data_IF_486994669554
#
_entry.id   IF_486994669554
#
_cell.length_a   1.000
_cell.length_b   1.000
_cell.length_c   1.000
_cell.angle_alpha   90.00
_cell.angle_beta   90.00
_cell.angle_gamma   90.00
#
_symmetry.space_group_name_H-M   'P 1'
#
loop_
_entity.id
_entity.type
_entity.pdbx_description
1 polymer ?
#
# COMPACT_ATOMS: atom_id res chain seq x y z
N UNK A 1 16.14 -14.87 9.85
CA UNK A 1 15.82 -16.13 8.42
C UNK A 1 15.70 -14.97 7.73
N UNK A 2 16.29 -15.78 6.04
CA UNK A 2 16.67 -14.98 5.07
C UNK A 2 15.21 -15.30 3.96
N UNK A 3 14.05 -14.32 3.36
CA UNK A 3 13.12 -15.34 2.36
C UNK A 3 13.83 -16.16 1.12
N UNK A 4 12.65 -16.78 0.55
CA UNK A 4 13.33 -17.83 -0.52
C UNK A 4 13.44 -16.93 -1.54
N UNK A 5 14.28 -17.76 -2.95
CA UNK A 5 14.66 -16.80 -4.15
C UNK A 5 13.18 -16.65 -4.44
N UNK A 6 13.34 -14.94 -5.24
CA UNK A 6 12.37 -15.09 -5.57
C UNK A 6 13.44 -14.00 -7.12
N UNK A 7 12.61 -13.62 -8.36
CA UNK A 7 12.66 -12.41 -9.31
C UNK A 7 12.22 -10.66 -8.67
N UNK A 8 13.00 -9.72 -8.57
CA UNK A 8 12.41 -8.61 -8.43
C UNK A 8 12.10 -8.00 -9.70
N UNK A 9 10.91 -7.38 -9.73
CA UNK A 9 10.41 -6.49 -10.60
C UNK A 9 9.88 -5.17 -10.70
N UNK A 10 10.33 -4.27 -10.60
CA UNK A 10 9.87 -2.50 -10.62
C UNK A 10 8.70 -1.89 -11.96
N UNK A 11 8.19 -2.02 -12.51
CA UNK A 11 7.54 -1.82 -13.21
C UNK A 11 7.29 0.17 -12.68
N UNK A 12 7.35 0.99 -13.84
CA UNK A 12 6.72 2.37 -13.57
C UNK A 12 5.81 2.59 -13.95
N UNK A 13 4.80 1.59 -14.69
CA UNK A 13 3.08 2.14 -14.45
C UNK A 13 2.52 0.88 -14.42
N UNK A 14 1.02 1.72 -14.10
CA UNK A 14 -0.12 0.38 -13.69
C UNK A 14 -0.37 -0.77 -14.30
N UNK A 15 -0.43 -0.16 -15.96
CA UNK A 15 -0.24 -1.26 -16.85
C UNK A 15 1.09 -2.19 -17.15
N UNK A 16 1.68 -1.95 -16.78
CA UNK A 16 3.13 -2.77 -16.89
C UNK A 16 2.77 -3.67 -15.69
N UNK A 17 2.62 -3.53 -14.66
CA UNK A 17 1.96 -4.24 -13.30
C UNK A 17 0.73 -5.24 -13.88
N UNK A 18 -0.28 -4.62 -14.19
CA UNK A 18 -0.78 -5.94 -14.49
C UNK A 18 -0.68 -6.81 -15.68
N UNK A 19 0.20 -6.34 -16.31
CA UNK A 19 0.80 -7.22 -17.61
C UNK A 19 1.39 -8.07 -16.74
N UNK A 20 2.52 -7.84 -16.00
CA UNK A 20 3.22 -9.19 -15.29
C UNK A 20 2.50 -9.48 -14.13
N UNK A 21 1.73 -9.35 -13.46
CA UNK A 21 0.75 -9.69 -12.74
C UNK A 21 -0.13 -10.80 -13.67
N UNK A 22 -0.20 -10.80 -14.88
CA UNK A 22 -1.34 -11.51 -15.82
C UNK A 22 -0.56 -12.78 -16.30
N UNK A 23 1.21 -11.93 -16.77
CA UNK A 23 1.68 -13.11 -17.19
C UNK A 23 2.52 -14.48 -16.41
N UNK A 24 2.63 -13.71 -14.94
CA UNK A 24 3.31 -14.59 -13.66
C UNK A 24 2.37 -15.30 -12.80
N UNK A 25 0.80 -14.75 -12.79
CA UNK A 25 -0.10 -15.34 -12.59
C UNK A 25 -0.01 -15.26 -10.92
N UNK A 26 -0.14 -17.09 -10.15
CA UNK A 26 -0.22 -16.91 -8.80
C UNK A 26 1.50 -17.32 -8.21
N UNK A 27 2.16 -17.09 -9.01
CA UNK A 27 3.46 -17.46 -8.60
C UNK A 27 4.09 -15.65 -8.44
N UNK A 28 3.20 -14.89 -9.15
CA UNK A 28 3.42 -13.66 -8.78
C UNK A 28 2.83 -12.62 -7.05
N UNK A 29 3.31 -11.71 -6.54
CA UNK A 29 2.90 -11.21 -5.75
C UNK A 29 3.09 -9.57 -6.05
N UNK A 30 2.65 -8.45 -5.16
CA UNK A 30 2.82 -7.29 -5.39
C UNK A 30 3.45 -6.81 -4.15
N UNK A 31 3.80 -6.28 -4.08
CA UNK A 31 4.48 -5.79 -2.36
C UNK A 31 4.16 -3.82 -2.79
N UNK A 32 4.54 -3.28 -1.74
CA UNK A 32 4.16 -1.82 -1.26
C UNK A 32 5.33 -1.78 -0.49
N UNK A 33 4.73 -1.02 0.64
CA UNK A 33 5.98 -0.82 1.86
C UNK A 33 6.75 -1.98 2.33
N UNK A 34 6.19 -3.42 2.02
CA UNK A 34 6.76 -4.61 2.58
C UNK A 34 6.22 -5.19 4.12
N UNK A 35 6.33 -4.42 4.77
CA UNK A 35 6.00 -4.80 6.33
C UNK A 35 4.88 -5.73 6.93
N UNK A 36 4.07 -6.07 5.74
CA UNK A 36 3.38 -6.91 5.80
C UNK A 36 4.12 -8.39 5.33
N UNK A 37 4.41 -8.15 3.83
CA UNK A 37 4.93 -9.16 2.95
C UNK A 37 5.85 -10.07 3.58
N UNK A 38 6.95 -8.95 3.49
CA UNK A 38 8.49 -9.60 4.13
C UNK A 38 8.58 -10.63 4.89
N UNK A 39 7.93 -10.09 6.16
CA UNK A 39 8.09 -11.15 7.56
C UNK A 39 7.41 -12.13 7.03
N UNK A 40 6.38 -12.47 6.50
CA UNK A 40 6.05 -13.80 5.61
C UNK A 40 6.75 -14.37 4.66
N UNK A 41 6.97 -13.83 4.05
CA UNK A 41 8.50 -14.70 3.55
C UNK A 41 9.57 -14.95 3.95
N UNK A 42 9.98 -14.29 4.88
CA UNK A 42 10.88 -14.65 5.96
C UNK A 42 10.68 -15.77 6.43
N UNK A 43 9.22 -16.38 7.02
CA UNK A 43 8.86 -17.43 7.54
C UNK A 43 8.53 -18.46 7.03
N UNK A 44 8.92 -18.48 5.13
CA UNK A 44 8.79 -19.05 4.05
C UNK A 44 7.24 -19.84 4.64
N UNK A 45 6.38 -19.21 5.03
CA UNK A 45 5.01 -19.77 5.20
C UNK A 45 4.47 -19.70 3.39
N UNK A 46 4.47 -19.00 2.68
CA UNK A 46 4.49 -18.63 1.05
C UNK A 46 6.07 -19.03 -0.01
N UNK A 47 5.69 -19.61 -0.63
CA UNK A 47 6.50 -19.51 -2.17
C UNK A 47 6.00 -18.14 -3.07
N UNK A 48 7.41 -17.68 -3.23
CA UNK A 48 6.60 -16.51 -4.20
C UNK A 48 7.65 -16.54 -5.05
N UNK A 49 7.63 -16.95 -6.20
CA UNK A 49 8.60 -16.62 -7.33
C UNK A 49 9.07 -14.98 -7.92
N UNK A 50 7.93 -14.20 -8.04
CA UNK A 50 8.05 -13.05 -8.30
C UNK A 50 7.33 -11.79 -7.61
N UNK A 51 8.24 -10.91 -7.40
CA UNK A 51 7.94 -10.05 -6.33
C UNK A 51 7.67 -8.68 -6.85
N UNK A 52 6.41 -8.01 -7.32
CA UNK A 52 6.15 -6.81 -8.36
C UNK A 52 6.45 -5.72 -7.48
N UNK A 53 7.11 -4.82 -7.48
CA UNK A 53 7.32 -3.62 -6.62
C UNK A 53 6.60 -2.27 -7.21
N UNK A 54 5.70 -2.06 -6.39
CA UNK A 54 4.87 -0.88 -7.10
C UNK A 54 5.76 0.65 -6.75
N UNK A 55 6.46 0.64 -6.13
CA UNK A 55 7.39 2.02 -5.59
C UNK A 55 8.19 2.81 -6.99
N UNK A 56 7.91 2.04 -7.87
CA UNK A 56 8.27 2.92 -9.23
C UNK A 56 7.36 3.27 -10.01
N UNK A 57 5.75 3.13 -9.22
CA UNK A 57 4.76 4.04 -10.05
C UNK A 57 4.32 4.97 -9.59
N UNK A 58 4.65 6.20 -9.97
CA UNK A 58 4.25 7.35 -9.13
C UNK A 58 3.43 7.74 -9.38
N UNK A 59 1.52 7.23 -10.36
CA UNK A 59 1.19 7.63 -10.09
C UNK A 59 -0.14 6.86 -9.19
N UNK A 60 0.69 6.57 -8.22
CA UNK A 60 -0.16 5.33 -7.35
C UNK A 60 0.40 6.50 -5.49
N UNK A 61 0.94 7.74 -5.79
CA UNK A 61 1.61 8.55 -5.02
C UNK A 61 0.78 9.61 -4.73
N UNK A 62 1.18 9.98 -3.70
CA UNK A 62 0.94 12.09 -3.08
C UNK A 62 -0.77 11.56 -2.70
N UNK A 63 -1.00 12.94 -2.43
CA UNK A 63 -2.13 13.40 -1.52
C UNK A 63 -3.08 14.84 -2.39
N UNK A 64 -3.94 14.81 -3.26
CA UNK A 64 -4.51 15.95 -3.67
C UNK A 64 -6.20 16.06 -2.91
N UNK A 65 -6.21 17.35 -2.94
CA UNK A 65 -7.30 17.79 -2.43
C UNK A 65 -8.30 18.56 -3.27
N UNK A 66 -9.33 18.85 -3.60
CA UNK A 66 -10.21 19.55 -4.41
C UNK A 66 -11.60 19.59 -4.33
N UNK A 67 -12.11 20.79 -4.42
CA UNK A 67 -13.87 20.56 -4.85
C UNK A 67 -13.96 20.05 -3.03
N UNK A 68 -13.78 19.89 -1.59
CA UNK A 68 -14.20 19.15 -0.63
C UNK A 68 -13.70 17.73 -0.70
N UNK A 69 -12.97 17.31 -1.45
CA UNK A 69 -12.96 15.82 -2.12
C UNK A 69 -10.87 15.40 -1.36
N UNK A 70 -10.63 14.19 -1.00
CA UNK A 70 -9.48 14.25 -0.34
C UNK A 70 -9.40 12.90 -1.19
N UNK A 71 -8.25 12.91 -1.83
CA UNK A 71 -7.56 11.86 -2.73
C UNK A 71 -6.47 11.98 -2.85
N UNK A 72 -6.21 10.05 -2.18
CA UNK A 72 -4.73 10.03 -1.40
C UNK A 72 -4.20 8.01 -2.31
N UNK A 73 -3.49 8.47 -3.03
CA UNK A 73 -2.61 7.67 -3.89
C UNK A 73 -1.99 5.87 -2.56
N UNK A 74 -2.66 5.01 -3.57
CA UNK A 74 -2.42 3.99 -2.59
C UNK A 74 -0.78 3.24 -2.10
N UNK A 75 0.25 4.02 -2.98
CA UNK A 75 1.32 3.93 -2.37
C UNK A 75 2.19 5.46 -1.43
N UNK A 76 1.43 6.27 -1.08
CA UNK A 76 1.26 7.44 0.29
C UNK A 76 1.82 6.98 1.06
N UNK A 77 2.84 6.97 2.00
CA UNK A 77 3.74 6.41 3.20
C UNK A 77 2.82 7.11 4.21
N UNK A 78 2.70 6.38 5.02
CA UNK A 78 2.25 6.63 6.34
C UNK A 78 2.59 8.18 7.09
N UNK A 79 4.53 8.25 6.79
CA UNK A 79 4.95 9.44 7.35
C UNK A 79 4.60 11.00 6.51
N UNK A 80 4.42 10.45 4.78
CA UNK A 80 3.87 11.32 4.09
C UNK A 80 2.49 12.28 4.75
N UNK A 81 1.23 10.87 5.19
CA UNK A 81 -0.07 11.71 5.55
C UNK A 81 0.18 12.16 6.74
N UNK A 82 1.38 11.80 7.99
CA UNK A 82 1.57 12.57 8.91
C UNK A 82 2.39 14.13 8.71
N UNK A 83 3.11 14.27 7.57
CA UNK A 83 3.54 15.42 7.12
C UNK A 83 2.89 16.28 6.54
N UNK A 84 1.88 16.29 5.63
CA UNK A 84 0.91 16.67 5.23
C UNK A 84 0.29 17.85 5.70
N UNK A 85 0.56 18.94 6.05
CA UNK A 85 -0.12 20.37 6.97
C UNK A 85 -1.73 20.18 6.08
N UNK A 86 -1.91 20.55 4.70
CA UNK A 86 -2.99 20.50 4.32
C UNK A 86 -3.96 19.00 4.42
N UNK A 87 -3.39 17.96 4.55
CA UNK A 87 -4.51 16.69 4.71
C UNK A 87 -4.95 17.07 6.52
N UNK A 88 -4.02 17.05 7.46
CA UNK A 88 -3.83 17.72 8.63
C UNK A 88 -5.02 18.79 9.01
N UNK A 89 -5.35 19.65 8.06
CA UNK A 89 -5.93 20.75 8.63
C UNK A 89 -7.67 20.35 7.70
N UNK A 90 -7.77 19.21 6.83
CA UNK A 90 -9.20 18.84 6.49
C UNK A 90 -9.22 17.74 7.20
N UNK A 91 -8.41 16.73 7.27
CA UNK A 91 -8.81 15.27 8.24
C UNK A 91 -7.89 15.24 9.21
N UNK A 92 -7.95 15.78 10.33
CA UNK A 92 -6.75 15.48 11.27
C UNK A 92 -6.76 13.89 12.24
N UNK A 93 -7.66 13.65 11.86
CA UNK A 93 -7.62 12.24 12.23
C UNK A 93 -7.40 10.92 11.28
N UNK A 94 -6.85 11.37 10.53
CA UNK A 94 -5.86 10.45 9.49
C UNK A 94 -4.52 10.70 10.33
N UNK A 95 -3.92 12.29 10.39
CA UNK A 95 -2.51 12.18 11.07
C UNK A 95 -2.32 11.57 12.21
N UNK A 96 -3.49 11.87 13.22
CA UNK A 96 -3.48 11.17 14.29
C UNK A 96 -3.60 9.56 14.37
N UNK A 97 -4.55 9.00 13.58
CA UNK A 97 -4.19 7.25 13.49
C UNK A 97 -2.59 7.01 12.94
N UNK A 98 -2.38 7.68 12.10
CA UNK A 98 -0.90 7.69 11.09
C UNK A 98 0.22 7.47 12.20
N UNK A 99 -0.01 8.69 13.16
CA UNK A 99 0.79 8.78 14.24
C UNK A 99 1.50 7.27 15.27
N UNK A 100 0.05 6.92 15.38
CA UNK A 100 -0.26 5.21 16.83
C UNK A 100 0.14 4.15 15.88
N UNK A 101 0.07 4.32 14.67
CA UNK A 101 1.09 2.98 13.17
C UNK A 101 2.48 2.70 14.22
N UNK A 102 2.75 1.72 14.86
CA UNK A 102 4.03 1.06 14.76
C UNK A 102 5.41 2.26 15.13
N UNK A 103 6.57 2.01 14.49
CA UNK A 103 7.26 3.31 14.58
C UNK A 103 7.75 4.31 13.45
N UNK A 104 8.36 4.97 13.51
CA UNK A 104 9.13 6.30 12.46
C UNK A 104 9.70 5.02 11.32
N UNK A 105 10.54 3.77 11.44
CA UNK A 105 10.99 2.96 10.33
C UNK A 105 9.52 2.68 9.39
N UNK A 106 8.80 1.85 10.12
CA UNK A 106 7.68 1.03 9.33
C UNK A 106 7.01 2.30 8.72
N UNK A 107 6.78 3.60 9.59
CA UNK A 107 6.00 4.46 8.56
C UNK A 107 6.68 5.62 7.45
N UNK A 108 7.68 5.15 7.28
CA UNK A 108 8.56 5.86 6.15
C UNK A 108 8.57 5.04 5.35
N UNK A 109 8.19 4.02 5.18
CA UNK A 109 7.93 2.38 3.97
C UNK A 109 6.60 1.81 3.71
N UNK A 110 5.74 1.63 5.10
CA UNK A 110 4.02 1.82 5.18
C UNK A 110 3.46 2.46 4.77
N UNK A 111 2.50 1.71 3.54
CA UNK A 111 1.51 2.84 3.29
C UNK A 111 0.37 2.55 2.99
N UNK A 112 -0.57 3.52 3.03
CA UNK A 112 -2.18 3.35 3.06
C UNK A 112 -2.87 2.60 2.34
N UNK A 113 -2.12 2.59 1.09
CA UNK A 113 -2.58 1.12 0.16
C UNK A 113 -2.52 0.16 0.65
N UNK A 114 -1.75 -0.21 1.15
CA UNK A 114 -0.37 -1.75 1.20
C UNK A 114 -1.13 -2.32 3.03
N UNK A 115 -1.54 -1.00 3.68
CA UNK A 115 -2.47 -1.14 5.32
C UNK A 115 -3.66 -2.21 4.61
N UNK A 116 -4.40 -0.97 3.91
CA UNK A 116 -6.01 -1.63 3.58
C UNK A 116 -5.95 -2.64 2.82
N UNK A 117 -5.11 -3.09 1.64
CA UNK A 117 -5.32 -4.29 0.96
C UNK A 117 -4.57 -5.38 1.76
N UNK A 118 -3.93 -5.56 2.76
CA UNK A 118 -3.36 -6.36 3.50
C UNK A 118 -4.78 -7.20 4.00
N UNK A 119 -5.74 -6.27 4.85
CA UNK A 119 -6.85 -6.73 5.14
C UNK A 119 -6.74 -7.10 6.60
N UNK A 120 -5.64 -7.11 7.26
CA UNK A 120 -5.66 -7.78 8.73
C UNK A 120 -6.68 -6.27 9.53
N UNK A 121 -7.54 -7.60 10.39
CA UNK A 121 -8.59 -6.67 11.13
C UNK A 121 -7.80 -5.80 12.45
N UNK A 122 -6.56 -6.62 12.69
CA UNK A 122 -5.70 -5.42 13.57
C UNK A 122 -5.40 -4.02 13.10
N UNK A 123 -5.50 -4.11 11.52
CA UNK A 123 -4.75 -2.55 10.83
C UNK A 123 -5.65 -1.78 11.19
N UNK A 124 -4.92 -0.81 11.54
CA UNK A 124 -5.62 0.34 11.87
C UNK A 124 -6.54 1.37 10.81
N UNK A 125 -5.90 1.59 9.77
CA UNK A 125 -6.25 2.43 8.41
C UNK A 125 -7.83 1.26 7.86
N UNK A 126 -8.13 0.78 7.58
CA UNK A 126 -9.40 -0.25 7.23
C UNK A 126 -10.54 0.53 8.28
N UNK A 127 -10.27 0.63 9.46
CA UNK A 127 -11.39 0.94 10.50
C UNK A 127 -11.59 2.39 10.49
N UNK A 128 -10.31 3.11 10.07
CA UNK A 128 -10.52 4.75 9.47
C UNK A 128 -10.90 4.92 8.47
N UNK A 129 -10.91 4.37 7.17
CA UNK A 129 -11.22 4.59 6.24
C UNK A 129 -12.70 4.25 6.01
N UNK A 130 -13.51 3.23 7.11
CA UNK A 130 -14.93 3.17 6.77
C UNK A 130 -15.64 4.33 7.91
N UNK A 131 -14.80 4.79 8.91
CA UNK A 131 -15.43 5.78 9.46
C UNK A 131 -15.25 7.06 9.00
N UNK A 132 -14.48 7.19 7.70
CA UNK A 132 -14.72 8.44 7.20
C UNK A 132 -15.40 8.26 5.63
N UNK A 133 -16.27 6.77 5.55
CA UNK A 133 -16.69 6.65 4.54
C UNK A 133 -16.48 6.95 2.88
N UNK A 134 -14.83 6.42 3.24
CA UNK A 134 -13.63 6.19 2.10
C UNK A 134 -14.46 5.45 0.94
N UNK A 135 -14.03 5.98 -0.18
CA UNK A 135 -14.21 5.07 -1.96
C UNK A 135 -13.07 4.47 -2.02
N UNK A 136 -12.97 3.40 -2.17
CA UNK A 136 -11.60 2.54 -2.59
C UNK A 136 -11.86 2.45 -4.41
N UNK A 137 -10.66 2.90 -4.76
CA UNK A 137 -10.46 2.73 -6.71
C UNK A 137 -9.94 1.73 -6.52
N UNK A 138 -10.12 0.33 -7.24
CA UNK A 138 -9.92 -1.00 -7.35
C UNK A 138 -9.39 -1.14 -8.78
N UNK A 139 -8.27 -1.58 -9.04
CA UNK A 139 -8.20 -2.31 -10.41
C UNK A 139 -8.08 -3.77 -9.79
N UNK A 140 -9.11 -4.26 -10.77
CA UNK A 140 -9.18 -5.86 -10.79
C UNK A 140 -8.61 -6.63 -11.50
N UNK A 141 -7.63 -7.78 -11.85
CA UNK A 141 -7.42 -8.43 -12.51
C UNK A 141 -8.76 -9.71 -13.27
N UNK A 142 -9.75 -10.13 -12.20
CA UNK A 142 -10.62 -10.79 -12.07
C UNK A 142 -12.01 -10.19 -12.79
N UNK A 143 -12.92 -10.54 -13.40
CA UNK A 143 -13.72 -9.95 -13.53
C UNK A 143 -14.99 -10.37 -12.95
N UNK A 144 -15.39 -9.31 -11.84
CA UNK A 144 -16.28 -9.95 -10.65
C UNK A 144 -17.63 -9.53 -11.67
#
# INVERSE_FOLDING_TARGET
MIPGAFEYHRPESVDAVVSLLVEKGDDARVIAGGHSLIPVMKQRITDISHLVDLAGVASLKGISIDGGRITIGAMTTQNELITSDELAAKAPIIREASLQIADPQVRNLGTIGGNVANGDPANDMPGLMQTLDATYHLLSLIHI
#
